data_IF_979723470521
#
_entry.id   IF_979723470521
#
_cell.length_a   1.000
_cell.length_b   1.000
_cell.length_c   1.000
_cell.angle_alpha   90.00
_cell.angle_beta   90.00
_cell.angle_gamma   90.00
#
_symmetry.space_group_name_H-M   'P 1'
#
loop_
_entity.id
_entity.type
_entity.pdbx_description
1 polymer ?
#
# COMPACT_ATOMS: atom_id res chain seq x y z
N UNK A 1 8.61 -2.86 -4.32
CA UNK A 1 7.41 -2.84 -5.02
C UNK A 1 6.57 -2.86 -4.42
N UNK A 2 4.78 -2.10 -5.66
CA UNK A 2 4.08 -2.13 -4.67
C UNK A 2 3.12 -3.26 -5.53
N UNK A 3 2.21 -3.90 -5.19
CA UNK A 3 1.03 -4.58 -5.49
C UNK A 3 -0.28 -3.49 -5.37
N UNK A 4 -1.13 -2.97 -6.41
CA UNK A 4 -1.41 -1.99 -6.20
C UNK A 4 -3.39 -2.81 -5.58
N UNK A 5 -4.45 -2.49 -5.24
CA UNK A 5 -5.75 -2.78 -5.11
C UNK A 5 -5.83 -3.62 -5.82
N UNK A 6 -6.57 -5.01 -5.19
CA UNK A 6 -6.80 -6.82 -5.85
C UNK A 6 -8.33 -6.95 -5.85
N UNK A 7 -8.84 -6.06 -5.55
CA UNK A 7 -10.21 -6.29 -6.37
C UNK A 7 -10.53 -6.39 -7.38
N UNK A 8 -12.11 -7.32 -7.44
CA UNK A 8 -12.59 -7.84 -8.41
C UNK A 8 -12.28 -9.64 -8.75
N UNK A 9 -12.47 -10.05 -7.86
CA UNK A 9 -12.44 -11.48 -7.43
C UNK A 9 -13.84 -11.70 -8.47
N UNK A 10 -13.41 -13.14 -9.07
CA UNK A 10 -14.33 -13.98 -9.34
C UNK A 10 -15.13 -15.08 -8.56
N UNK A 11 -15.81 -15.84 -9.45
CA UNK A 11 -16.79 -16.97 -8.58
C UNK A 11 -17.92 -16.86 -8.17
N UNK A 12 -18.40 -17.57 -7.15
CA UNK A 12 -19.92 -17.41 -5.50
C UNK A 12 -19.71 -16.86 -5.11
N UNK A 13 -20.37 -15.88 -4.94
CA UNK A 13 -20.65 -14.92 -3.92
C UNK A 13 -19.48 -13.36 -4.05
N UNK A 14 -18.62 -13.52 -4.97
CA UNK A 14 -17.71 -11.97 -5.33
C UNK A 14 -18.79 -11.11 -5.42
N UNK A 15 -18.46 -9.61 -5.81
CA UNK A 15 -18.93 -8.45 -6.49
C UNK A 15 -19.33 -9.05 -7.52
N UNK A 16 -18.32 -9.56 -8.59
CA UNK A 16 -18.32 -9.61 -10.41
C UNK A 16 -19.28 -10.75 -11.06
N UNK A 17 -19.54 -11.35 -9.83
CA UNK A 17 -20.29 -12.82 -10.42
C UNK A 17 -21.13 -13.52 -9.11
N UNK A 18 -21.89 -12.54 -8.45
CA UNK A 18 -22.26 -13.35 -7.01
C UNK A 18 -23.00 -14.29 -7.14
N UNK A 19 -23.59 -15.00 -8.67
CA UNK A 19 -24.89 -15.63 -8.91
C UNK A 19 -23.67 -16.97 -9.46
N UNK A 20 -22.72 -16.81 -9.86
CA UNK A 20 -22.01 -18.16 -10.47
C UNK A 20 -21.71 -19.49 -9.55
N UNK A 21 -21.70 -20.23 -9.83
CA UNK A 21 -21.53 -22.08 -8.69
C UNK A 21 -19.80 -21.40 -9.34
N UNK A 22 -18.91 -21.01 -9.66
CA UNK A 22 -17.41 -21.23 -10.00
C UNK A 22 -16.73 -20.87 -8.40
N UNK A 23 -15.77 -22.20 -8.35
CA UNK A 23 -14.87 -21.62 -7.36
C UNK A 23 -14.64 -20.12 -7.96
N UNK A 24 -14.02 -19.51 -6.13
CA UNK A 24 -14.09 -18.06 -6.18
C UNK A 24 -12.15 -17.85 -6.33
N UNK A 25 -11.84 -16.80 -7.46
CA UNK A 25 -10.42 -16.90 -7.76
C UNK A 25 -10.21 -15.68 -8.10
N UNK A 26 -9.21 -14.77 -8.31
CA UNK A 26 -8.40 -13.64 -8.63
C UNK A 26 -7.34 -13.98 -9.90
N UNK A 27 -7.31 -14.11 -11.19
CA UNK A 27 -6.40 -14.75 -11.90
C UNK A 27 -5.15 -13.00 -12.22
N UNK A 28 -5.66 -12.04 -12.04
CA UNK A 28 -4.43 -10.85 -12.40
C UNK A 28 -3.37 -10.75 -10.53
N UNK A 29 -4.35 -11.11 -9.49
CA UNK A 29 -3.41 -10.92 -8.70
C UNK A 29 -2.88 -12.35 -8.52
N UNK A 30 -3.30 -13.23 -8.71
CA UNK A 30 -2.50 -14.63 -8.88
C UNK A 30 -1.03 -13.93 -10.21
N UNK A 31 -1.12 -13.37 -10.60
CA UNK A 31 -0.18 -13.17 -12.37
C UNK A 31 0.71 -12.09 -11.25
N UNK A 32 0.35 -10.63 -10.68
CA UNK A 32 0.87 -10.38 -9.82
C UNK A 32 1.96 -11.04 -9.05
N UNK A 33 1.98 -11.61 -7.98
CA UNK A 33 2.64 -12.75 -6.82
C UNK A 33 3.61 -13.52 -7.95
N UNK A 34 3.05 -14.04 -8.86
CA UNK A 34 3.77 -15.05 -10.12
C UNK A 34 4.92 -14.55 -10.39
N UNK A 35 4.60 -12.98 -11.25
CA UNK A 35 5.48 -12.22 -11.52
C UNK A 35 6.40 -11.76 -10.81
N UNK A 36 5.89 -11.43 -10.04
CA UNK A 36 7.21 -10.92 -8.69
C UNK A 36 8.17 -12.11 -8.39
N UNK A 37 7.72 -13.26 -7.88
CA UNK A 37 8.29 -14.38 -7.66
C UNK A 37 9.65 -14.75 -8.89
N UNK A 38 9.08 -15.10 -10.03
CA UNK A 38 9.51 -15.61 -11.28
C UNK A 38 10.75 -13.93 -11.58
N UNK A 39 10.34 -12.80 -10.86
CA UNK A 39 11.58 -11.94 -11.08
C UNK A 39 12.11 -11.48 -10.19
N UNK A 40 12.22 -12.06 -9.05
CA UNK A 40 12.86 -11.89 -7.68
C UNK A 40 14.93 -11.13 -8.09
N UNK A 41 15.25 -11.92 -8.25
CA UNK A 41 16.76 -11.72 -9.41
C UNK A 41 16.86 -11.02 -10.48
N UNK A 42 16.00 -11.01 -11.12
CA UNK A 42 16.22 -10.10 -12.54
C UNK A 42 15.86 -8.54 -12.18
N UNK A 43 14.79 -8.53 -10.86
CA UNK A 43 14.78 -6.92 -10.98
C UNK A 43 14.99 -6.52 -9.71
N UNK A 44 15.86 -7.86 -8.67
CA UNK A 44 16.56 -7.31 -7.54
C UNK A 44 15.77 -6.65 -6.97
N UNK A 45 13.90 -7.32 -6.86
CA UNK A 45 13.17 -7.35 -5.85
C UNK A 45 13.61 -7.67 -4.29
N UNK A 46 13.96 -6.58 -3.09
CA UNK A 46 13.91 -6.40 -1.77
C UNK A 46 12.90 -6.46 -1.07
N UNK A 47 11.64 -6.05 -1.39
CA UNK A 47 10.58 -5.57 -0.91
C UNK A 47 9.21 -5.39 -1.40
N UNK A 48 8.01 -5.98 -1.10
CA UNK A 48 6.79 -5.93 -1.81
C UNK A 48 6.18 -5.29 -0.51
N UNK A 49 5.38 -4.56 -1.14
CA UNK A 49 3.78 -4.36 -0.39
C UNK A 49 3.00 -3.77 -1.51
N UNK A 50 1.74 -4.19 -0.03
CA UNK A 50 0.61 -4.16 -1.28
C UNK A 50 -0.80 -3.46 -0.31
N UNK A 51 -0.98 -2.21 -1.30
CA UNK A 51 -1.48 -0.63 -0.41
C UNK A 51 -2.87 -0.98 -0.24
N UNK A 52 -3.29 -2.18 0.45
CA UNK A 52 -4.88 -2.26 0.95
C UNK A 52 -6.15 -2.70 -0.30
N UNK A 53 -7.00 -2.81 0.10
CA UNK A 53 -8.65 -3.69 -0.28
C UNK A 53 -7.59 -5.00 -1.56
N UNK A 54 -7.20 -5.73 -0.48
CA UNK A 54 -6.69 -7.46 -1.14
C UNK A 54 -7.79 -8.06 -1.25
N UNK A 55 -9.16 -8.12 -0.95
CA UNK A 55 -10.36 -8.90 -1.04
C UNK A 55 -11.52 -7.92 -1.28
N UNK A 56 -12.64 -8.07 -1.92
CA UNK A 56 -13.78 -7.72 -2.16
C UNK A 56 -14.91 -7.04 -1.31
N UNK A 57 -15.18 -8.15 -0.71
CA UNK A 57 -16.42 -8.51 0.07
C UNK A 57 -16.03 -8.78 1.33
N UNK A 58 -14.82 -8.91 1.98
CA UNK A 58 -14.14 -9.51 3.25
C UNK A 58 -14.89 -10.52 3.94
N UNK A 59 -14.79 -11.35 2.81
CA UNK A 59 -15.51 -13.14 3.21
C UNK A 59 -13.80 -13.93 3.05
N UNK A 60 -14.43 -15.39 3.75
CA UNK A 60 -13.49 -16.51 3.86
C UNK A 60 -13.13 -17.16 2.37
N UNK A 61 -13.55 -16.76 1.37
CA UNK A 61 -13.47 -17.52 0.02
C UNK A 61 -12.46 -16.79 -0.43
N UNK A 62 -12.78 -15.46 -0.41
CA UNK A 62 -11.88 -14.30 -1.05
C UNK A 62 -10.59 -14.44 0.00
N UNK A 63 -10.53 -14.58 0.77
CA UNK A 63 -9.39 -14.28 2.20
C UNK A 63 -8.52 -15.82 1.70
N UNK A 64 -9.27 -16.89 1.58
CA UNK A 64 -8.82 -18.69 0.80
C UNK A 64 -7.91 -17.86 -0.18
N UNK A 65 -8.25 -17.64 -1.30
CA UNK A 65 -7.90 -17.41 -2.50
C UNK A 65 -6.46 -15.97 -2.17
N UNK A 66 -6.63 -14.94 -1.40
CA UNK A 66 -5.53 -14.05 -1.23
C UNK A 66 -4.54 -14.62 -0.87
N UNK A 67 -4.79 -15.47 0.59
CA UNK A 67 -3.83 -16.27 1.42
C UNK A 67 -2.57 -17.14 0.58
N UNK A 68 -3.40 -17.67 -0.74
CA UNK A 68 -2.97 -18.97 -1.38
C UNK A 68 -1.59 -17.86 -2.58
N UNK A 69 -2.61 -16.84 -3.01
CA UNK A 69 -1.58 -15.95 -3.74
C UNK A 69 -0.09 -15.49 -2.80
N UNK A 70 -0.92 -14.65 -1.62
CA UNK A 70 0.26 -14.14 -1.15
C UNK A 70 1.49 -15.46 -0.61
N UNK A 71 0.87 -16.90 0.00
CA UNK A 71 1.61 -17.69 0.15
C UNK A 71 3.09 -18.30 -1.08
N UNK A 72 2.76 -17.39 -2.30
CA UNK A 72 3.83 -17.53 -3.33
C UNK A 72 5.06 -16.54 -2.52
N UNK A 73 4.81 -15.90 -2.18
CA UNK A 73 6.02 -14.63 -1.95
C UNK A 73 6.30 -15.17 -0.03
N UNK A 74 5.68 -15.31 0.90
CA UNK A 74 5.99 -15.98 2.07
C UNK A 74 7.17 -16.96 2.16
N UNK A 75 7.86 -16.31 3.22
CA UNK A 75 9.25 -16.98 3.40
C UNK A 75 10.54 -16.41 2.06
N UNK A 76 10.12 -15.87 1.13
CA UNK A 76 10.94 -16.13 -0.34
C UNK A 76 11.63 -14.09 0.14
N UNK A 77 10.52 -13.88 -0.14
CA UNK A 77 10.87 -12.15 -0.04
C UNK A 77 10.72 -11.40 0.95
N UNK A 78 10.59 -9.94 1.94
CA UNK A 78 10.12 -9.21 3.10
C UNK A 78 8.92 -8.64 1.95
N UNK A 79 7.71 -8.42 2.95
CA UNK A 79 6.70 -7.99 2.36
C UNK A 79 6.21 -7.68 3.26
N UNK A 80 4.54 -6.09 2.86
CA UNK A 80 3.99 -5.97 4.31
C UNK A 80 2.56 -5.99 3.53
N UNK A 81 1.52 -6.38 4.27
CA UNK A 81 -0.16 -6.31 3.48
C UNK A 81 -0.41 -4.42 4.77
N UNK A 82 -1.25 -3.60 3.40
CA UNK A 82 -2.06 -2.79 4.11
C UNK A 82 -3.71 -3.34 4.22
N UNK A 83 -4.42 -3.23 5.03
CA UNK A 83 -5.73 -3.03 5.35
C UNK A 83 -6.76 -2.05 4.70
N UNK A 84 -7.21 -1.87 3.45
CA UNK A 84 -8.01 -0.83 2.96
C UNK A 84 -9.60 -1.26 3.32
N UNK A 85 -10.30 -0.03 2.91
CA UNK A 85 -11.95 -0.30 3.41
C UNK A 85 -12.90 -1.44 3.30
N UNK A 86 -12.44 -2.17 1.99
CA UNK A 86 -12.94 -3.61 1.81
C UNK A 86 -11.88 -4.72 2.62
N UNK A 87 -10.95 -4.59 3.51
CA UNK A 87 -10.56 -5.21 4.00
C UNK A 87 -11.00 -5.30 5.93
N UNK A 88 -11.58 -4.71 6.28
CA UNK A 88 -12.06 -4.08 7.56
C UNK A 88 -13.46 -3.83 7.23
N UNK A 89 -14.04 -3.58 8.66
CA UNK A 89 -15.59 -2.91 8.49
C UNK A 89 -15.25 -1.08 8.62
N UNK A 90 -16.08 -0.53 8.22
CA UNK A 90 -16.21 0.66 8.60
C UNK A 90 -15.73 1.71 9.81
N UNK A 91 -16.31 0.27 11.05
CA UNK A 91 -15.49 0.85 12.60
C UNK A 91 -14.13 0.50 12.81
N UNK A 92 -13.25 -0.24 11.96
CA UNK A 92 -12.09 -0.52 11.84
C UNK A 92 -12.12 -1.83 12.17
N UNK A 93 -12.97 -2.90 12.21
CA UNK A 93 -12.85 -4.12 12.80
C UNK A 93 -12.08 -5.11 11.54
N UNK A 94 -10.78 -5.69 11.49
CA UNK A 94 -9.97 -6.23 10.67
C UNK A 94 -10.00 -7.88 10.60
N UNK A 95 -10.77 -8.61 11.64
CA UNK A 95 -10.86 -9.38 12.20
C UNK A 95 -10.50 -10.53 11.31
N UNK A 96 -11.32 -10.76 10.48
CA UNK A 96 -10.98 -11.53 9.21
C UNK A 96 -9.60 -11.44 8.53
N UNK A 97 -9.05 -10.11 8.19
CA UNK A 97 -7.87 -9.94 8.03
C UNK A 97 -6.93 -10.63 8.63
N UNK A 98 -7.06 -11.15 10.47
CA UNK A 98 -6.04 -11.19 10.72
C UNK A 98 -6.26 -12.57 11.43
N UNK A 99 -7.40 -13.17 10.78
CA UNK A 99 -7.26 -14.83 10.76
C UNK A 99 -6.43 -15.38 9.59
N UNK A 100 -6.44 -15.12 8.45
CA UNK A 100 -5.61 -15.03 7.41
C UNK A 100 -4.16 -14.49 7.49
N UNK A 101 -4.03 -13.22 7.72
CA UNK A 101 -2.25 -12.68 7.78
C UNK A 101 -2.45 -11.84 9.44
N UNK A 102 -2.60 -12.63 10.67
CA UNK A 102 -2.11 -12.20 11.52
C UNK A 102 -0.55 -11.91 12.12
N UNK A 103 0.11 -11.41 13.19
CA UNK A 103 1.27 -11.01 13.53
C UNK A 103 1.75 -12.15 13.44
N UNK A 104 1.32 -13.08 14.11
CA UNK A 104 2.04 -14.63 14.14
C UNK A 104 2.80 -15.37 13.28
N UNK A 105 1.97 -15.21 11.96
CA UNK A 105 3.06 -15.50 10.90
C UNK A 105 4.43 -15.26 10.38
N UNK A 106 4.33 -13.64 11.39
CA UNK A 106 5.67 -12.98 10.45
C UNK A 106 6.40 -13.16 11.69
N UNK A 107 6.05 -12.99 13.13
CA UNK A 107 7.45 -12.82 14.03
C UNK A 107 8.29 -14.09 14.13
N UNK A 108 8.57 -14.82 13.26
CA UNK A 108 9.81 -15.38 13.47
C UNK A 108 11.22 -14.77 11.89
N UNK A 109 10.14 -13.73 11.47
CA UNK A 109 11.11 -13.18 10.56
C UNK A 109 11.52 -12.14 10.96
N UNK A 110 13.37 -12.06 10.61
CA UNK A 110 14.54 -10.87 10.99
C UNK A 110 13.47 -9.48 10.94
N UNK A 111 12.76 -9.43 9.37
CA UNK A 111 12.65 -8.19 8.47
C UNK A 111 11.47 -7.60 9.36
N UNK A 112 10.38 -8.81 10.02
CA UNK A 112 9.22 -8.32 10.63
C UNK A 112 9.61 -7.96 12.03
N UNK A 113 9.65 -6.39 11.92
CA UNK A 113 9.63 -5.47 13.22
C UNK A 113 8.58 -5.28 14.46
N UNK A 114 7.65 -5.93 13.67
CA UNK A 114 6.30 -5.77 15.30
C UNK A 114 5.08 -5.04 14.47
N UNK A 115 3.84 -4.79 15.41
CA UNK A 115 2.91 -4.47 14.87
C UNK A 115 2.30 -3.42 16.33
N UNK A 116 1.07 -3.20 15.99
CA UNK A 116 0.38 -1.93 16.24
C UNK A 116 -0.28 -2.76 17.73
N UNK A 117 0.38 -2.20 18.99
CA UNK A 117 -0.33 -3.31 20.36
C UNK A 117 -1.53 -2.23 20.96
N UNK A 118 -2.52 -2.42 20.67
CA UNK A 118 -3.50 -1.07 21.04
C UNK A 118 -3.66 -0.97 22.75
N UNK A 119 -3.32 -2.01 23.65
CA UNK A 119 -3.41 -2.23 24.64
C UNK A 119 -5.03 -2.42 25.07
N UNK A 120 -5.98 -2.75 23.88
CA UNK A 120 -7.73 -3.31 24.23
C UNK A 120 -7.61 -4.66 24.40
N UNK A 121 -8.52 -4.95 25.10
CA UNK A 121 -9.17 -6.43 24.99
C UNK A 121 -8.48 -7.13 24.30
N UNK A 122 -9.04 -6.44 22.63
CA UNK A 122 -9.66 -7.22 21.43
C UNK A 122 -8.37 -6.71 20.54
N UNK A 123 -7.55 -7.50 19.96
CA UNK A 123 -7.03 -6.31 18.55
C UNK A 123 -7.01 -6.45 17.10
N UNK A 124 -9.02 -6.91 17.48
CA UNK A 124 -9.97 -6.81 15.70
C UNK A 124 -9.76 -5.09 15.87
N UNK A 125 -9.48 -4.44 16.73
CA UNK A 125 -9.82 -2.82 15.56
C UNK A 125 -8.14 -2.40 15.72
N UNK A 126 -7.66 -1.86 14.72
CA UNK A 126 -6.19 -1.78 14.37
C UNK A 126 -5.05 -2.35 15.17
N UNK A 127 -5.16 -3.40 16.09
CA UNK A 127 -4.16 -4.31 16.65
C UNK A 127 -4.10 -5.10 15.51
N UNK A 128 -2.71 -6.06 16.07
CA UNK A 128 -2.72 -7.43 15.19
C UNK A 128 -1.86 -6.47 13.66
N UNK A 129 -2.03 -7.44 13.08
CA UNK A 129 -1.51 -6.98 11.89
C UNK A 129 -1.84 -6.44 10.83
N UNK A 130 -3.02 -5.34 11.65
CA UNK A 130 -3.16 -4.33 10.73
C UNK A 130 -2.39 -2.75 10.43
N UNK A 131 -1.46 -2.74 11.59
CA UNK A 131 0.15 -2.04 11.26
C UNK A 131 0.68 -2.57 11.63
N UNK A 132 1.45 -2.54 10.94
CA UNK A 132 2.79 -3.42 11.03
C UNK A 132 4.00 -2.65 10.65
N UNK A 133 5.24 -2.83 11.22
CA UNK A 133 6.83 -2.50 10.41
C UNK A 133 7.43 -3.64 10.11
N UNK A 134 8.03 -2.95 9.32
CA UNK A 134 9.73 -4.36 8.51
C UNK A 134 10.77 -3.53 8.07
N UNK A 135 12.00 -3.93 8.83
CA UNK A 135 13.53 -3.56 8.86
C UNK A 135 14.32 -4.38 7.71
N UNK A 136 14.67 -3.65 6.67
CA UNK A 136 15.39 -4.21 5.74
C UNK A 136 16.88 -3.49 5.10
N UNK A 137 17.31 -4.05 4.84
CA UNK A 137 19.07 -3.86 4.29
C UNK A 137 19.29 -4.28 2.52
N UNK A 138 19.53 -3.38 1.58
CA UNK A 138 20.29 -3.96 0.22
C UNK A 138 20.76 -2.59 0.08
N UNK A 139 21.60 -2.98 -0.88
CA UNK A 139 22.48 -1.91 -1.67
C UNK A 139 23.67 -1.14 -0.41
N UNK A 140 24.19 -1.29 1.08
CA UNK A 140 24.25 -0.30 1.79
C UNK A 140 23.66 0.49 2.05
N UNK A 141 22.40 0.53 1.99
CA UNK A 141 20.69 1.13 2.83
C UNK A 141 20.01 0.63 3.64
N UNK A 142 19.97 1.08 4.67
CA UNK A 142 18.87 0.57 5.56
C UNK A 142 17.50 0.98 5.39
N UNK A 143 16.09 0.57 5.81
CA UNK A 143 15.19 0.73 5.37
C UNK A 143 13.98 0.10 6.63
N UNK A 144 13.02 1.71 6.78
CA UNK A 144 12.09 1.19 7.03
C UNK A 144 10.58 1.02 6.83
N UNK A 145 9.95 -0.09 6.89
CA UNK A 145 8.83 0.35 5.63
C UNK A 145 7.84 0.50 7.14
N UNK A 146 6.91 0.83 6.85
CA UNK A 146 5.28 1.09 7.92
C UNK A 146 4.22 0.72 6.87
N UNK A 147 3.08 -0.24 7.71
CA UNK A 147 2.06 -0.45 6.85
C UNK A 147 1.25 0.28 7.75
N UNK A 148 0.24 1.17 7.34
CA UNK A 148 -0.62 1.66 8.40
C UNK A 148 -1.98 1.48 7.54
N UNK A 149 -3.36 1.20 8.34
CA UNK A 149 -4.91 1.16 7.83
C UNK A 149 -5.32 1.67 7.01
N UNK A 150 -6.35 2.06 6.18
CA UNK A 150 -6.91 2.59 6.03
C UNK A 150 -7.60 3.79 6.99
N UNK A 151 -6.89 5.19 6.77
CA UNK A 151 -7.88 6.31 7.49
C UNK A 151 -7.25 5.82 9.33
N UNK A 152 -5.51 5.61 9.68
CA UNK A 152 -5.27 5.38 10.43
C UNK A 152 -5.53 6.19 11.79
N UNK A 153 -6.01 5.77 12.51
CA UNK A 153 -6.71 6.61 14.04
C UNK A 153 -5.05 7.25 14.71
N UNK A 154 -5.26 8.34 15.82
CA UNK A 154 -4.17 9.05 16.28
C UNK A 154 -3.18 8.03 17.09
N UNK A 155 -3.74 6.68 18.09
CA UNK A 155 -3.06 5.76 18.43
C UNK A 155 -2.03 5.51 17.46
N UNK A 156 -2.33 5.37 16.26
CA UNK A 156 -1.77 4.38 15.59
C UNK A 156 -0.36 5.62 14.99
N UNK A 157 -1.07 6.57 14.43
CA UNK A 157 -0.29 7.58 14.45
C UNK A 157 1.01 7.85 15.06
N UNK A 158 0.64 7.78 16.40
CA UNK A 158 1.75 8.32 17.43
C UNK A 158 2.88 6.99 17.74
N UNK A 159 1.98 6.04 17.36
CA UNK A 159 2.75 5.09 17.20
C UNK A 159 4.13 4.85 15.96
N UNK A 160 3.38 5.14 15.00
CA UNK A 160 4.21 5.58 13.99
C UNK A 160 5.25 6.53 13.66
N UNK A 161 4.96 7.45 14.76
CA UNK A 161 5.60 8.66 15.39
C UNK A 161 6.78 8.13 15.61
N UNK A 162 6.63 7.52 16.77
CA UNK A 162 7.27 6.62 18.07
C UNK A 162 8.56 6.07 16.86
N UNK A 163 8.28 5.01 16.33
CA UNK A 163 8.91 4.43 15.17
C UNK A 163 9.95 5.06 14.17
N UNK A 164 9.14 6.19 13.52
CA UNK A 164 10.30 6.86 12.70
C UNK A 164 11.21 7.91 13.68
N UNK A 165 11.14 8.18 14.84
CA UNK A 165 12.00 8.46 15.37
C UNK A 165 12.97 7.79 16.43
N UNK A 166 12.41 6.58 16.32
CA UNK A 166 14.01 5.46 16.97
C UNK A 166 14.62 5.20 16.03
N UNK A 167 14.24 4.85 14.23
CA UNK A 167 14.57 4.30 13.13
C UNK A 167 14.84 5.56 12.47
N UNK A 168 15.41 6.93 13.02
CA UNK A 168 15.97 7.89 12.03
C UNK A 168 16.73 7.58 10.77
N UNK A 169 17.90 6.87 11.61
CA UNK A 169 18.79 6.55 10.97
C UNK A 169 18.33 5.56 9.43
N UNK A 170 17.28 5.60 9.28
CA UNK A 170 17.31 4.53 8.11
C UNK A 170 15.91 5.12 7.42
N UNK A 171 16.06 4.47 5.87
CA UNK A 171 14.91 5.53 5.17
C UNK A 171 14.01 5.19 5.07
N UNK A 172 12.84 5.54 5.68
CA UNK A 172 11.51 5.68 5.83
C UNK A 172 10.58 5.61 4.72
N UNK A 173 10.16 4.56 4.35
CA UNK A 173 8.77 4.03 3.62
C UNK A 173 7.31 3.99 4.08
N UNK A 174 6.16 4.46 3.52
CA UNK A 174 5.31 4.17 4.17
C UNK A 174 4.09 3.73 3.54
N UNK A 175 3.20 2.85 3.15
CA UNK A 175 2.05 2.35 2.86
C UNK A 175 0.59 2.67 3.70
N UNK A 176 -0.30 3.67 3.03
CA UNK A 176 -1.28 3.45 3.44
C UNK A 176 -2.17 3.36 2.75
N UNK A 177 -3.36 3.08 2.79
CA UNK A 177 -4.50 2.35 1.68
C UNK A 177 -5.46 4.10 0.63
N UNK A 178 -5.51 4.90 2.00
CA UNK A 178 -6.07 6.28 1.26
C UNK A 178 -4.81 7.48 1.70
N UNK A 179 -4.14 8.13 0.49
CA UNK A 179 -3.86 9.20 0.50
C UNK A 179 -3.85 10.52 -0.21
N UNK A 180 -3.62 10.22 -1.94
CA UNK A 180 -4.44 11.19 -2.60
C UNK A 180 -5.17 10.50 -3.36
N UNK A 181 -6.22 11.39 -4.10
CA UNK A 181 -7.42 11.19 -4.83
C UNK A 181 -8.08 11.90 -4.71
N UNK A 182 -9.25 12.42 -5.07
CA UNK A 182 -10.12 13.24 -5.72
C UNK A 182 -10.24 14.13 -3.73
N UNK A 183 -10.31 15.83 -3.76
CA UNK A 183 -9.51 16.65 -2.81
C UNK A 183 -10.79 16.22 -1.71
N UNK A 184 -12.73 16.43 -2.15
CA UNK A 184 -13.64 16.17 -0.79
C UNK A 184 -14.34 15.01 -2.03
N UNK A 185 -15.13 14.31 -1.23
CA UNK A 185 -15.52 13.00 -1.13
C UNK A 185 -17.09 13.20 -2.53
N UNK A 186 -16.67 12.97 -3.52
CA UNK A 186 -17.71 12.97 -4.55
C UNK A 186 -18.92 13.36 -4.52
N UNK A 187 -20.02 13.64 -4.59
CA UNK A 187 -21.63 14.03 -5.03
C UNK A 187 -22.06 13.00 -6.02
N UNK A 188 -21.24 12.74 -7.09
CA UNK A 188 -21.26 11.97 -7.73
C UNK A 188 -20.65 10.96 -8.70
N UNK A 189 -20.59 9.83 -9.27
CA UNK A 189 -19.93 8.87 -9.54
C UNK A 189 -18.64 9.70 -10.57
N UNK A 190 -19.16 10.67 -11.19
CA UNK A 190 -18.70 11.25 -12.28
C UNK A 190 -17.45 12.00 -11.94
N UNK A 191 -17.89 12.79 -10.48
CA UNK A 191 -16.76 13.73 -9.61
C UNK A 191 -15.47 12.77 -9.21
N UNK A 192 -15.66 11.26 -8.85
CA UNK A 192 -14.22 10.72 -8.96
C UNK A 192 -13.75 10.59 -9.89
N UNK A 193 -14.03 11.38 -11.34
CA UNK A 193 -13.03 10.96 -12.41
C UNK A 193 -12.53 12.05 -12.82
N UNK A 194 -13.48 13.57 -12.62
CA UNK A 194 -13.46 14.95 -12.82
C UNK A 194 -13.21 16.07 -12.24
N UNK A 195 -13.61 15.62 -10.67
CA UNK A 195 -13.32 16.78 -9.75
C UNK A 195 -11.50 16.51 -9.54
N UNK A 196 -11.63 17.96 -8.53
CA UNK A 196 -10.27 18.65 -7.91
C UNK A 196 -9.69 17.15 -7.45
N UNK A 197 -7.98 16.75 -7.75
CA UNK A 197 -7.25 15.60 -7.31
C UNK A 197 -6.14 16.64 -6.49
N UNK A 198 -5.91 15.62 -5.20
CA UNK A 198 -4.48 16.19 -4.57
C UNK A 198 -4.89 15.07 -2.90
N UNK A 199 -4.28 15.80 -2.27
CA UNK A 199 -4.18 14.85 -0.83
C UNK A 199 -6.00 14.79 -0.11
N UNK A 200 -6.37 14.06 -0.17
CA UNK A 200 -7.90 13.76 0.39
C UNK A 200 -7.92 14.20 1.24
N UNK A 201 -9.56 14.41 1.82
CA UNK A 201 -10.27 15.40 3.25
C UNK A 201 -11.15 14.64 3.72
N UNK A 202 -11.46 13.57 3.37
CA UNK A 202 -12.47 12.40 3.79
C UNK A 202 -11.63 11.27 4.32
N UNK A 203 -12.79 10.37 4.61
CA UNK A 203 -12.27 8.95 5.58
C UNK A 203 -13.59 8.34 4.89
N UNK A 204 -13.45 6.79 4.77
CA UNK A 204 -13.86 5.73 4.82
C UNK A 204 -14.43 4.82 6.02
N UNK A 205 -13.28 5.34 6.72
CA UNK A 205 -12.76 4.12 7.86
C UNK A 205 -12.96 4.80 9.70
N UNK A 206 -13.32 4.39 10.42
CA UNK A 206 -12.89 5.22 11.84
C UNK A 206 -13.73 5.61 11.99
N UNK A 207 -14.56 6.85 11.08
CA UNK A 207 -15.41 7.65 11.70
C UNK A 207 -14.64 8.65 11.88
N UNK A 208 -14.99 8.90 13.71
CA UNK A 208 -14.72 10.41 14.07
C UNK A 208 -13.00 9.64 14.25
N UNK A 209 -12.70 8.72 15.12
CA UNK A 209 -11.55 8.34 15.25
C UNK A 209 -10.33 8.34 13.88
N UNK A 210 -11.16 8.34 12.59
CA UNK A 210 -9.94 7.92 11.89
C UNK A 210 -9.78 9.23 11.11
N UNK A 211 -8.43 9.69 10.61
CA UNK A 211 -7.70 10.62 10.11
C UNK A 211 -8.03 10.91 8.17
N UNK A 212 -8.23 11.76 8.08
CA UNK A 212 -8.15 12.06 6.52
C UNK A 212 -6.59 12.17 6.25
N UNK A 213 -6.04 12.05 4.34
CA UNK A 213 -4.66 12.27 4.48
C UNK A 213 -4.14 13.27 5.20
N UNK A 214 -5.18 14.44 4.66
CA UNK A 214 -4.88 15.90 5.47
C UNK A 214 -4.14 15.90 6.66
N UNK A 215 -5.01 15.43 7.69
CA UNK A 215 -4.43 15.02 8.81
C UNK A 215 -3.21 13.94 9.02
N UNK A 216 -3.11 12.96 8.45
CA UNK A 216 -1.92 11.96 8.44
C UNK A 216 -0.53 12.49 8.00
N UNK A 217 -0.98 13.86 6.73
CA UNK A 217 0.56 14.41 6.38
C UNK A 217 0.66 15.57 7.09
N UNK A 218 -0.23 15.95 8.56
CA UNK A 218 0.14 16.82 9.52
C UNK A 218 0.69 16.68 10.69
N UNK A 219 0.37 15.42 11.19
CA UNK A 219 0.53 14.74 12.36
C UNK A 219 1.52 13.81 12.50
N UNK A 220 2.03 13.24 10.89
CA UNK A 220 2.68 11.94 10.54
C UNK A 220 4.34 12.51 9.78
N UNK A 221 3.17 12.78 8.21
CA UNK A 221 4.47 12.79 7.22
C UNK A 221 5.37 14.06 7.01
N UNK A 222 5.33 14.98 7.73
CA UNK A 222 5.87 16.16 6.86
C UNK A 222 6.93 16.25 8.76
N UNK A 223 6.64 15.26 9.69
CA UNK A 223 7.09 15.67 10.76
C UNK A 223 8.34 14.81 11.03
N UNK A 224 8.98 13.70 9.97
CA UNK A 224 10.16 12.94 9.61
C UNK A 224 11.31 13.66 8.56
N UNK A 225 12.47 13.64 9.01
CA UNK A 225 13.20 13.78 7.91
C UNK A 225 14.04 12.45 7.18
N UNK A 226 13.62 11.60 7.51
CA UNK A 226 13.81 9.91 6.71
C UNK A 226 12.46 9.32 6.45
N UNK A 227 11.57 10.19 6.19
CA UNK A 227 10.37 9.77 5.59
C UNK A 227 10.68 10.59 4.20
N UNK A 228 10.14 9.39 3.16
CA UNK A 228 11.04 9.93 1.64
C UNK A 228 9.64 9.28 0.28
N UNK A 229 9.07 8.26 0.77
CA UNK A 229 7.66 7.77 0.19
C UNK A 229 6.66 7.39 1.20
N UNK A 230 5.60 7.68 0.51
CA UNK A 230 4.05 7.42 0.82
C UNK A 230 3.39 6.87 -0.90
N UNK A 231 2.99 5.76 -0.34
CA UNK A 231 2.17 4.41 -1.43
C UNK A 231 1.36 4.02 -0.79
N UNK A 232 -0.18 4.43 -1.68
CA UNK A 232 -1.04 4.53 -1.64
C UNK A 232 -2.27 3.84 -3.02
N UNK A 233 -3.34 2.71 -2.41
CA UNK A 233 -4.14 2.45 -3.63
C UNK A 233 -5.58 3.39 -3.48
N UNK A 234 -6.77 2.91 -3.70
CA UNK A 234 -7.77 3.42 -3.08
C UNK A 234 -9.16 3.96 -4.17
N UNK A 235 -8.03 4.47 -5.17
CA UNK A 235 -8.74 5.55 -5.95
C UNK A 235 -8.81 5.26 -7.64
N UNK A 236 -9.47 3.89 -7.80
CA UNK A 236 -9.43 3.10 -8.81
C UNK A 236 -9.27 4.34 -10.21
N UNK A 237 -10.73 5.29 -10.21
CA UNK A 237 -10.88 6.15 -11.30
C UNK A 237 -10.10 7.31 -10.92
N UNK A 238 -8.57 7.23 -10.26
CA UNK A 238 -7.49 8.43 -10.46
C UNK A 238 -6.50 7.48 -11.28
N UNK A 239 -6.53 6.62 -10.43
CA UNK A 239 -5.02 5.38 -11.05
C UNK A 239 -3.83 5.33 -11.19
N UNK A 240 -3.08 6.63 -10.98
CA UNK A 240 -1.83 7.30 -10.82
C UNK A 240 -2.08 8.24 -10.81
N UNK A 241 -1.64 9.21 -9.44
CA UNK A 241 -1.07 10.54 -9.02
C UNK A 241 0.25 10.52 -8.26
N UNK A 242 0.94 11.12 -8.37
CA UNK A 242 2.13 12.23 -7.70
C UNK A 242 1.78 13.62 -6.74
N UNK A 243 2.48 12.95 -5.59
CA UNK A 243 2.57 14.27 -5.41
C UNK A 243 3.74 14.56 -4.18
N UNK A 244 4.11 15.81 -4.31
CA UNK A 244 6.24 15.73 -3.74
C UNK A 244 5.59 17.31 -3.36
N UNK A 245 6.11 17.04 -1.55
CA UNK A 245 6.26 18.30 -0.65
C UNK A 245 6.81 18.19 0.34
N UNK A 246 7.53 19.78 0.82
CA UNK A 246 8.86 19.57 1.40
C UNK A 246 8.18 19.23 2.83
N UNK A 247 8.65 18.32 3.81
CA UNK A 247 8.54 18.08 4.99
C UNK A 247 9.28 19.30 5.91
N UNK A 248 8.75 19.01 7.00
CA UNK A 248 9.30 20.14 8.54
C UNK A 248 10.59 20.60 8.03
N UNK A 249 11.55 19.20 7.89
CA UNK A 249 12.74 19.19 8.14
C UNK A 249 13.55 19.66 6.91
N UNK A 250 12.72 19.92 5.85
CA UNK A 250 13.07 20.12 4.04
C UNK A 250 13.61 18.70 3.36
N UNK A 251 13.06 18.00 4.42
CA UNK A 251 13.30 16.85 3.31
C UNK A 251 12.01 16.58 2.36
N UNK A 252 12.09 15.62 0.96
CA UNK A 252 10.78 15.85 0.42
C UNK A 252 10.56 14.44 0.31
N UNK A 253 9.00 14.69 0.36
CA UNK A 253 7.96 13.31 0.75
C UNK A 253 7.36 13.17 -0.65
N UNK A 254 7.38 11.85 -1.24
CA UNK A 254 6.69 11.77 -2.58
C UNK A 254 5.58 11.19 -2.23
N UNK A 255 4.22 11.24 -2.78
CA UNK A 255 3.15 10.35 -2.47
C UNK A 255 2.82 10.25 -3.58
N UNK A 256 2.39 8.95 -3.87
CA UNK A 256 2.72 7.89 -5.15
C UNK A 256 1.34 7.40 -5.02
N UNK A 257 0.22 7.47 -5.54
CA UNK A 257 -1.03 6.59 -5.67
C UNK A 257 -0.82 5.27 -6.67
N UNK A 258 -1.24 4.73 -6.95
CA UNK A 258 -1.09 3.37 -7.46
C UNK A 258 -2.14 2.16 -7.65
N UNK A 259 -3.22 2.67 -8.06
CA UNK A 259 -4.67 1.73 -8.32
C UNK A 259 -5.01 1.68 -9.84
N UNK A 260 -4.05 0.72 -10.02
CA UNK A 260 -4.69 -0.18 -11.27
C UNK A 260 -5.37 -0.60 -10.97
N UNK A 261 -6.15 -1.20 -10.11
CA UNK A 261 -6.85 -2.40 -10.01
C UNK A 261 -6.32 -3.62 -10.05
N UNK A 262 -7.55 -4.95 -10.15
CA UNK A 262 -7.23 -6.01 -10.89
C UNK A 262 -6.97 -5.96 -12.68
N UNK A 263 -6.38 -4.51 -13.27
CA UNK A 263 -6.89 -4.57 -14.41
C UNK A 263 -4.91 -4.96 -15.29
N UNK A 264 -3.96 -5.51 -14.67
CA UNK A 264 -3.16 -5.99 -14.95
C UNK A 264 -1.61 -5.57 -14.68
N UNK A 265 -1.46 -4.08 -14.44
CA UNK A 265 -0.53 -3.39 -13.90
C UNK A 265 -0.16 -3.45 -12.60
N UNK A 266 1.65 -2.86 -11.72
CA UNK A 266 1.87 -2.91 -10.95
C UNK A 266 2.82 -2.47 -10.45
N UNK A 267 3.21 -1.34 -9.59
CA UNK A 267 4.37 -0.49 -9.78
C UNK A 267 5.79 -1.13 -9.03
N UNK A 268 6.72 -0.68 -9.79
CA UNK A 268 8.46 -0.91 -9.17
C UNK A 268 8.73 0.41 -8.64
N UNK A 269 9.44 0.28 -7.71
CA UNK A 269 10.55 1.26 -7.37
C UNK A 269 11.86 1.16 -7.31
N UNK A 270 12.34 1.62 -8.43
CA UNK A 270 14.04 1.47 -8.11
C UNK A 270 15.05 2.02 -7.78
N UNK A 271 15.34 1.73 -6.39
CA UNK A 271 16.51 2.23 -6.07
C UNK A 271 17.90 2.59 -6.38
N UNK A 272 18.31 3.94 -7.20
CA UNK A 272 20.19 3.59 -7.77
C UNK A 272 20.77 4.82 -7.26
N UNK A 273 21.56 3.98 -5.83
CA UNK A 273 22.13 4.43 -5.07
C UNK A 273 23.42 5.27 -5.63
N UNK A 274 23.92 4.80 -6.81
CA UNK A 274 25.05 5.64 -7.57
C UNK A 274 24.51 6.41 -8.19
N UNK A 275 23.26 6.51 -8.36
CA UNK A 275 22.75 8.04 -9.30
C UNK A 275 21.97 9.11 -8.37
N UNK A 276 21.56 8.77 -7.01
CA UNK A 276 20.77 8.94 -5.92
C UNK A 276 19.33 9.62 -7.05
N UNK A 277 19.04 8.54 -7.13
CA UNK A 277 17.67 8.46 -7.69
C UNK A 277 16.27 7.35 -7.86
N UNK A 278 15.55 7.39 -8.07
CA UNK A 278 14.07 6.49 -8.06
C UNK A 278 13.71 5.91 -8.98
N UNK A 279 13.50 5.30 -10.11
CA UNK A 279 13.00 4.78 -11.48
C UNK A 279 11.63 4.24 -11.01
N UNK A 280 10.51 4.96 -10.98
CA UNK A 280 9.66 4.62 -10.64
C UNK A 280 8.52 3.84 -12.44
N UNK A 281 8.44 2.79 -12.72
CA UNK A 281 7.98 2.13 -13.60
C UNK A 281 6.93 1.34 -13.20
N UNK A 282 5.93 1.13 -14.09
CA UNK A 282 4.86 1.00 -14.57
C UNK A 282 4.69 -0.69 -15.19
N UNK A 283 4.51 -1.74 -14.84
CA UNK A 283 4.38 -2.75 -15.67
C UNK A 283 2.73 -3.69 -15.40
N UNK A 284 3.03 -4.21 -16.57
CA UNK A 284 1.37 -4.68 -16.91
C UNK A 284 2.15 -6.29 -17.30
N UNK A 285 1.93 -6.81 -16.05
CA UNK A 285 1.85 -8.65 -15.80
C UNK A 285 0.88 -9.49 -16.77
N UNK A 286 0.02 -8.75 -17.56
CA UNK A 286 -0.80 -9.30 -17.93
C UNK A 286 -0.24 -9.76 -19.35
N UNK A 287 -0.54 -8.45 -20.07
CA UNK A 287 0.34 -7.61 -21.37
C UNK A 287 1.70 -8.44 -21.59
N UNK A 288 2.42 -8.05 -20.39
CA UNK A 288 4.16 -8.15 -20.20
C UNK A 288 4.79 -7.01 -20.86
N UNK A 289 4.21 -5.92 -20.63
CA UNK A 289 5.07 -4.57 -21.34
C UNK A 289 4.60 -3.58 -20.43
N UNK A 290 5.38 -2.31 -20.46
CA UNK A 290 5.66 -1.35 -19.92
C UNK A 290 3.96 -0.45 -19.94
N UNK A 291 3.19 -0.27 -18.84
CA UNK A 291 2.33 0.83 -18.66
C UNK A 291 2.76 1.92 -19.27
N UNK A 292 2.24 3.11 -20.43
CA UNK A 292 2.27 3.93 -20.82
C UNK A 292 0.99 4.72 -20.54
N UNK A 293 0.04 4.29 -20.52
CA UNK A 293 -1.17 5.04 -20.13
C UNK A 293 -2.65 3.94 -20.03
N UNK A 294 -3.16 4.60 -18.98
CA UNK A 294 -4.87 4.20 -18.34
C UNK A 294 -6.22 4.74 -18.81
N UNK A 295 -7.17 4.24 -18.54
CA UNK A 295 -8.50 4.83 -18.61
C UNK A 295 -8.38 6.39 -18.45
N UNK A 296 -8.19 6.48 -17.18
CA UNK A 296 -8.25 8.20 -16.82
C UNK A 296 -6.99 8.95 -16.61
N UNK A 297 -5.77 8.00 -16.76
CA UNK A 297 -4.45 8.75 -16.77
C UNK A 297 -3.72 8.37 -18.17
N UNK A 298 -3.40 9.46 -18.85
CA UNK A 298 -3.01 8.80 -19.87
C UNK A 298 -1.27 9.06 -20.62
N UNK A 299 -1.08 10.05 -19.51
CA UNK A 299 0.40 10.62 -19.51
C UNK A 299 1.45 9.59 -19.40
N UNK A 300 2.30 9.55 -20.19
CA UNK A 300 3.93 8.25 -19.98
C UNK A 300 4.12 8.67 -18.61
N UNK A 301 4.14 10.33 -18.33
CA UNK A 301 4.73 10.33 -16.98
C UNK A 301 4.42 9.90 -15.86
N UNK A 302 3.32 9.82 -15.94
CA UNK A 302 2.45 9.36 -15.09
C UNK A 302 2.86 8.01 -14.29
N UNK A 303 3.53 7.40 -15.36
CA UNK A 303 3.42 5.92 -15.52
C UNK A 303 5.17 5.59 -15.45
N UNK A 304 5.80 6.12 -16.02
CA UNK A 304 7.27 6.21 -16.25
C UNK A 304 7.97 7.53 -15.91
N UNK A 305 8.46 7.71 -14.30
CA UNK A 305 9.48 9.02 -14.07
C UNK A 305 10.30 8.15 -13.52
N UNK A 306 11.30 9.42 -13.14
CA UNK A 306 12.01 9.30 -12.00
C UNK A 306 12.19 10.20 -11.34
N UNK A 307 12.87 9.93 -9.66
CA UNK A 307 12.36 10.71 -8.64
C UNK A 307 13.71 11.04 -8.00
N UNK A 308 14.09 11.98 -8.02
CA UNK A 308 15.64 12.51 -7.61
C UNK A 308 15.61 12.02 -6.31
N UNK A 309 16.41 11.26 -5.28
CA UNK A 309 16.18 11.18 -3.69
C UNK A 309 18.01 10.60 -3.93
N UNK A 310 18.41 11.56 -2.62
CA UNK A 310 19.34 11.39 -2.37
C UNK A 310 19.58 10.19 -1.22
N UNK A 311 20.67 9.42 -1.99
CA UNK A 311 20.75 7.69 -0.97
C UNK A 311 21.60 7.84 -0.17
N UNK A 312 23.11 8.59 -0.54
CA UNK A 312 24.35 8.88 -0.02
C UNK A 312 24.43 10.14 0.64
N UNK A 313 25.06 10.20 2.14
CA UNK A 313 25.08 11.38 2.27
C UNK A 313 27.10 11.20 1.76
N UNK A 314 27.33 12.50 1.18
CA UNK A 314 28.90 12.45 0.83
C UNK A 314 29.67 12.62 2.00
#
# INVERSE_FOLDING_TARGET
MAIPDTQGYFGLGTKRSPASNDPVTNPVFEKHVRWIRDNLEAQRIVFVTHVGDIVDRNNEAEWTVARRCLDVLHGIVPYSLTVGNHDMTARGDSSLFQQYFGAERYRDFPWYGGDFESGRPSPAVSGNNANSFQLFHAEGLDFIHISLECNAPDDVLAWANDLLARYEGRRALITTHMDLGVLEHPKSDDGFIHDPKGRMRWTKCHGERGNTAVQMWDELYRKHANLAFVFSGDQSRCTALRLDQAGDHGNQVHSLLSDYTSSGPLRLYRFIPSENQVRVITYDTTQRELTGTTEYVEDWESHQFTIPYLMRSE
#
